data_IF_627057461975
#
_entry.id   IF_627057461975
#
_cell.length_a   1.000
_cell.length_b   1.000
_cell.length_c   1.000
_cell.angle_alpha   90.00
_cell.angle_beta   90.00
_cell.angle_gamma   90.00
#
_symmetry.space_group_name_H-M   'P 1'
#
loop_
_entity.id
_entity.type
_entity.pdbx_description
1 polymer ?
#
# COMPACT_ATOMS: atom_id res chain seq x y z
N UNK A 1 7.11 6.43 2.10
CA UNK A 1 7.47 5.67 1.85
C UNK A 1 6.52 4.28 2.23
N UNK A 2 5.68 3.57 1.29
CA UNK A 2 4.79 2.33 1.31
C UNK A 2 6.08 0.86 1.61
N UNK A 3 5.59 0.26 2.73
CA UNK A 3 5.95 -1.20 3.12
C UNK A 3 5.14 -1.87 2.59
N UNK A 4 5.83 -3.14 2.24
CA UNK A 4 4.97 -4.51 1.89
C UNK A 4 3.97 -4.63 3.01
N UNK A 5 4.04 -4.68 4.29
CA UNK A 5 2.98 -4.33 5.09
C UNK A 5 1.85 -3.39 5.21
N UNK A 6 2.48 -2.22 5.33
CA UNK A 6 1.71 -1.20 4.94
C UNK A 6 0.16 -1.52 3.41
N UNK A 7 1.00 -2.25 2.42
CA UNK A 7 0.60 -2.75 1.60
C UNK A 7 -0.79 -3.29 1.73
N UNK A 8 -0.38 -4.59 2.42
CA UNK A 8 -1.06 -5.84 2.33
C UNK A 8 -2.29 -5.13 4.08
N UNK A 9 -1.72 -4.32 4.63
CA UNK A 9 -2.70 -3.64 5.75
C UNK A 9 -4.23 -2.95 5.44
N UNK A 10 -3.14 -2.24 4.11
CA UNK A 10 -4.26 -1.63 3.63
C UNK A 10 -5.09 -1.96 2.79
N UNK A 11 -5.16 -3.11 1.73
CA UNK A 11 -6.34 -3.97 1.26
C UNK A 11 -7.10 -4.75 2.65
N UNK A 12 -6.27 -5.04 3.22
CA UNK A 12 -7.36 -5.49 4.52
C UNK A 12 -8.67 -5.08 5.07
N UNK A 13 -8.00 -4.08 5.55
CA UNK A 13 -8.59 -2.77 6.05
C UNK A 13 -10.28 -2.06 5.03
N UNK A 14 -9.61 -2.29 3.54
CA UNK A 14 -10.75 -2.13 2.60
C UNK A 14 -11.19 -3.12 1.68
N UNK A 15 -10.64 -4.27 2.42
CA UNK A 15 -11.66 -5.52 1.73
C UNK A 15 -11.34 -6.18 0.56
N UNK A 16 -10.39 -5.47 0.37
CA UNK A 16 -9.43 -6.16 -1.47
C UNK A 16 -8.61 -7.20 -1.12
N UNK A 17 -9.03 -7.72 -2.29
CA UNK A 17 -7.77 -8.85 -2.83
C UNK A 17 -6.92 -8.17 -3.94
N UNK A 18 -6.04 -8.79 -3.94
CA UNK A 18 -4.65 -8.29 -5.14
C UNK A 18 -5.33 -8.30 -6.09
N UNK A 19 -6.48 -8.78 -6.73
CA UNK A 19 -6.71 -8.64 -8.39
C UNK A 19 -7.61 -7.13 -8.31
N UNK A 20 -8.61 -6.88 -6.82
CA UNK A 20 -9.01 -5.65 -6.58
C UNK A 20 -8.07 -4.74 -7.00
N UNK A 21 -7.16 -4.72 -6.21
CA UNK A 21 -6.30 -3.38 -6.17
C UNK A 21 -5.68 -3.65 -7.32
N UNK A 22 -5.34 -4.32 -8.45
CA UNK A 22 -4.86 -4.24 -9.54
C UNK A 22 -6.00 -3.33 -10.53
N UNK A 23 -6.71 -4.03 -10.33
CA UNK A 23 -7.89 -2.89 -11.20
C UNK A 23 -8.59 -1.66 -10.90
N UNK A 24 -8.33 -1.01 -9.35
CA UNK A 24 -8.02 0.28 -9.25
C UNK A 24 -6.90 0.79 -9.58
N UNK A 25 -5.88 0.10 -9.46
CA UNK A 25 -4.05 0.86 -9.73
C UNK A 25 -4.16 0.99 -10.87
N UNK A 26 -4.48 -0.17 -11.61
CA UNK A 26 -3.54 -0.22 -13.08
C UNK A 26 -2.38 -1.25 -13.49
N UNK A 27 -2.54 -1.49 -11.97
CA UNK A 27 -0.88 -2.31 -11.67
C UNK A 27 -1.22 -3.87 -11.94
N UNK A 28 -0.76 -4.62 -12.54
CA UNK A 28 -0.91 -5.91 -13.04
C UNK A 28 -0.50 -6.90 -11.56
N UNK A 29 -1.28 -7.86 -11.04
CA UNK A 29 -1.41 -8.68 -10.38
C UNK A 29 0.04 -9.20 -10.20
N UNK A 30 0.65 -9.73 -11.33
CA UNK A 30 1.91 -10.05 -10.50
C UNK A 30 2.82 -8.99 -10.05
N UNK A 31 2.69 -7.94 -10.52
CA UNK A 31 3.84 -6.87 -10.07
C UNK A 31 2.96 -6.29 -8.42
N UNK A 32 1.82 -6.74 -8.23
CA UNK A 32 1.31 -6.30 -6.63
C UNK A 32 1.63 -7.25 -6.10
N UNK A 33 1.87 -8.73 -6.26
CA UNK A 33 2.35 -9.93 -5.75
C UNK A 33 3.83 -9.74 -5.40
N UNK A 34 4.61 -9.38 -6.21
CA UNK A 34 6.13 -9.06 -6.16
C UNK A 34 6.49 -7.46 -5.16
N UNK A 35 5.44 -6.64 -5.19
CA UNK A 35 5.56 -5.35 -4.31
C UNK A 35 5.03 -5.92 -2.84
N UNK A 36 4.43 -6.53 -2.85
CA UNK A 36 3.97 -7.39 -1.29
C UNK A 36 4.77 -8.35 -0.87
N UNK A 37 5.68 -9.16 -1.70
CA UNK A 37 6.83 -10.31 -0.83
C UNK A 37 8.08 -9.60 -0.70
N UNK A 38 8.35 -8.06 -0.90
CA UNK A 38 9.06 -7.34 -0.72
C UNK A 38 9.29 -7.19 0.77
N UNK A 39 10.73 -7.34 1.26
CA UNK A 39 10.53 -7.51 2.90
C UNK A 39 10.39 -6.16 3.77
N UNK A 40 10.75 -4.79 3.18
CA UNK A 40 10.56 -3.74 4.03
C UNK A 40 9.75 -2.88 2.97
N UNK A 41 10.92 -1.99 2.68
CA UNK A 41 10.28 -1.34 1.67
C UNK A 41 9.80 -1.72 0.26
N UNK A 42 8.70 -1.20 -0.21
CA UNK A 42 8.30 -2.28 -1.59
C UNK A 42 9.08 -1.83 -2.63
N UNK A 43 9.30 -2.76 -3.41
CA UNK A 43 10.68 -2.54 -4.35
C UNK A 43 9.13 -2.57 -5.88
N UNK A 44 9.79 -2.41 -7.04
CA UNK A 44 9.60 -1.75 -7.94
C UNK A 44 9.55 -0.43 -8.53
N UNK A 45 9.37 -0.27 -10.05
CA UNK A 45 9.38 1.00 -10.70
C UNK A 45 8.43 1.99 -9.96
N UNK A 46 8.60 3.19 -9.74
CA UNK A 46 8.55 4.61 -9.16
C UNK A 46 6.84 4.60 -9.80
N UNK A 47 6.48 4.59 -11.39
CA UNK A 47 5.12 4.85 -11.58
C UNK A 47 4.60 3.48 -10.89
N UNK A 48 4.63 2.17 -10.94
CA UNK A 48 3.92 1.08 -10.29
C UNK A 48 3.95 1.78 -8.60
N UNK A 49 4.55 2.16 -7.93
CA UNK A 49 4.44 2.77 -6.53
C UNK A 49 3.46 3.73 -6.26
N UNK A 50 3.61 4.92 -7.40
CA UNK A 50 2.86 5.76 -7.46
C UNK A 50 1.54 5.42 -7.15
N UNK A 51 1.10 4.65 -8.57
CA UNK A 51 -0.38 4.09 -8.60
C UNK A 51 -0.62 3.60 -7.76
N UNK A 52 -0.28 2.59 -6.69
CA UNK A 52 -0.44 1.56 -5.67
C UNK A 52 -0.97 2.90 -4.93
N UNK A 53 -0.19 3.87 -4.42
CA UNK A 53 -0.46 4.50 -3.69
C UNK A 53 -1.63 5.33 -3.62
N UNK A 54 -1.70 6.18 -4.89
CA UNK A 54 -2.65 7.10 -5.68
C UNK A 54 -3.67 6.14 -5.26
N UNK A 55 -4.07 5.10 -5.72
CA UNK A 55 -5.49 3.84 -5.48
C UNK A 55 -5.90 4.22 -3.98
N UNK A 56 -4.57 3.59 -3.51
CA UNK A 56 -5.29 3.52 -2.00
C UNK A 56 -5.77 5.03 -1.22
N UNK A 57 -5.02 5.91 -1.20
CA UNK A 57 -5.28 7.18 -0.84
C UNK A 57 -7.08 7.61 -1.19
N UNK A 58 -7.17 7.44 -2.91
CA UNK A 58 -8.52 7.79 -3.44
C UNK A 58 -9.49 6.80 -2.65
N UNK A 59 -9.11 5.73 -2.19
CA UNK A 59 -9.88 4.68 -1.57
C UNK A 59 -10.31 5.45 0.33
N UNK A 60 -9.53 6.35 0.69
CA UNK A 60 -9.70 6.60 1.66
C UNK A 60 -8.86 6.02 2.97
N UNK A 61 -7.97 5.35 2.81
CA UNK A 61 -6.41 5.16 2.85
C UNK A 61 -5.31 6.44 3.36
N UNK A 62 -5.23 6.44 4.49
CA UNK A 62 -3.83 7.39 4.95
C UNK A 62 -2.96 6.43 5.64
N UNK A 63 -1.58 6.43 4.81
CA UNK A 63 -0.80 5.86 4.75
C UNK A 63 0.83 6.87 6.23
N UNK A 64 0.53 6.09 6.97
CA UNK A 64 1.87 6.61 8.07
C UNK A 64 2.73 6.27 8.07
N UNK A 65 4.10 7.33 8.58
CA UNK A 65 5.33 7.36 7.79
C UNK A 65 5.99 7.10 9.36
N UNK A 66 6.91 6.53 9.57
CA UNK A 66 8.02 6.19 10.59
C UNK A 66 8.34 7.35 11.75
N UNK A 67 7.82 7.55 12.78
CA UNK A 67 7.85 9.05 13.29
C UNK A 67 7.17 9.96 12.77
N UNK A 68 5.76 9.35 12.50
CA UNK A 68 4.76 10.64 12.28
C UNK A 68 3.77 10.06 13.67
N UNK A 69 2.36 11.47 13.63
CA UNK A 69 1.32 10.94 14.48
C UNK A 69 0.57 9.51 14.43
N UNK A 70 1.55 8.55 15.52
CA UNK A 70 1.04 7.53 15.62
C UNK A 70 1.75 7.35 17.51
N UNK A 71 0.55 6.02 18.38
CA UNK A 71 1.22 6.14 19.27
C UNK A 71 2.33 5.42 19.49
N UNK A 72 3.31 4.28 18.53
CA UNK A 72 3.89 3.74 18.63
C UNK A 72 5.73 4.21 17.83
N UNK A 73 5.07 5.41 16.93
CA UNK A 73 6.43 6.17 15.86
C UNK A 73 6.54 5.19 14.77
N UNK A 74 5.67 4.16 14.53
CA UNK A 74 5.67 3.03 13.36
C UNK A 74 4.96 3.17 12.22
N UNK A 75 5.42 2.58 11.23
CA UNK A 75 4.42 3.06 9.83
C UNK A 75 3.25 2.01 10.13
N UNK A 76 2.47 2.69 9.37
CA UNK A 76 0.90 2.23 9.54
C UNK A 76 0.03 2.57 8.67
N UNK A 77 -1.13 2.09 8.55
CA UNK A 77 -2.25 2.57 8.03
C UNK A 77 -3.47 2.91 8.62
N UNK A 78 -4.00 3.66 8.33
CA UNK A 78 -5.62 4.08 8.52
C UNK A 78 -6.92 4.55 7.47
N UNK A 79 -8.19 3.80 7.62
CA UNK A 79 -9.15 4.68 6.67
C UNK A 79 -9.37 6.11 7.44
N UNK A 80 -9.62 7.20 6.65
CA UNK A 80 -9.46 8.35 7.00
C UNK A 80 -10.77 9.01 7.16
#
# INVERSE_FOLDING_TARGET
>A
MLTSNQMKAARALLGLDQQQLADISGVSVPTIRRMEASEENVRGNTSSLAKVVEALEAQGIELIAEGAVSSEGRRGVRLK
#
